data_IF_027133884489
#
_entry.id   IF_027133884489
#
_cell.length_a   1.000
_cell.length_b   1.000
_cell.length_c   1.000
_cell.angle_alpha   90.00
_cell.angle_beta   90.00
_cell.angle_gamma   90.00
#
_symmetry.space_group_name_H-M   'P 1'
#
loop_
_entity.id
_entity.type
_entity.pdbx_description
1 polymer ?
#
# COMPACT_ATOMS: atom_id res chain seq x y z
N UNK A 1 -56.14 -11.97 -3.13
CA UNK A 1 -57.14 -11.60 -1.27
C UNK A 1 -57.80 -10.88 -1.36
N UNK A 2 -57.65 -9.44 -1.30
CA UNK A 2 -58.50 -7.95 -1.48
C UNK A 2 -59.61 -8.32 -2.42
N UNK A 3 -59.20 -8.34 -3.94
CA UNK A 3 -60.79 -8.56 -4.77
C UNK A 3 -61.30 -10.07 -4.41
N UNK A 4 -61.44 -11.05 -3.38
CA UNK A 4 -61.92 -12.12 -3.44
C UNK A 4 -62.81 -11.46 -1.80
N UNK A 5 -62.08 -10.78 -1.13
CA UNK A 5 -62.87 -10.23 0.30
C UNK A 5 -63.66 -9.16 -0.14
N UNK A 6 -63.62 -8.85 -0.95
CA UNK A 6 -64.42 -7.21 -1.48
C UNK A 6 -65.84 -8.03 -2.29
N UNK A 7 -65.25 -9.26 -2.77
CA UNK A 7 -66.08 -9.83 -3.28
C UNK A 7 -67.23 -10.47 -2.61
N UNK A 8 -67.07 -11.22 -1.21
CA UNK A 8 -67.70 -11.85 -0.58
C UNK A 8 -68.34 -10.97 0.49
N UNK A 9 -67.63 -9.45 0.53
CA UNK A 9 -68.12 -8.58 1.53
C UNK A 9 -69.82 -8.08 0.89
N UNK A 10 -69.24 -7.84 -0.83
CA UNK A 10 -70.34 -7.60 -1.22
C UNK A 10 -71.73 -8.40 -1.51
N UNK A 11 -71.14 -10.14 -1.16
CA UNK A 11 -72.70 -11.13 -1.31
C UNK A 11 -73.09 -11.13 0.09
N UNK A 12 -72.41 -11.05 1.07
CA UNK A 12 -72.22 -10.72 2.80
C UNK A 12 -73.85 -9.54 2.73
N UNK A 13 -73.47 -8.20 2.07
CA UNK A 13 -74.39 -6.90 2.38
C UNK A 13 -75.47 -6.87 1.03
N UNK A 14 -75.33 -7.68 0.34
CA UNK A 14 -76.31 -8.02 -1.13
C UNK A 14 -77.90 -8.40 -0.65
N UNK A 15 -78.01 -9.50 0.55
CA UNK A 15 -78.64 -10.20 1.57
C UNK A 15 -78.69 -11.68 0.47
N UNK A 16 -78.15 -11.40 -0.17
CA UNK A 16 -78.70 -12.77 -1.52
C UNK A 16 -78.07 -14.04 -0.91
N UNK A 17 -77.64 -14.51 0.62
CA UNK A 17 -77.15 -15.82 1.33
C UNK A 17 -78.13 -15.19 2.20
N UNK A 18 -79.29 -16.33 2.21
CA UNK A 18 -80.15 -16.93 3.04
C UNK A 18 -80.37 -17.84 4.28
N UNK A 19 -79.79 -18.80 3.75
CA UNK A 19 -78.69 -19.70 4.62
C UNK A 19 -78.26 -19.19 5.73
N UNK A 20 -78.86 -19.68 7.12
CA UNK A 20 -77.81 -19.21 8.47
C UNK A 20 -76.57 -19.56 8.57
N UNK A 21 -76.34 -21.09 7.96
CA UNK A 21 -74.99 -21.67 8.37
C UNK A 21 -74.07 -21.00 7.00
N UNK A 22 -74.54 -20.48 5.88
CA UNK A 22 -73.93 -20.00 5.25
C UNK A 22 -73.32 -18.62 5.07
N UNK A 23 -74.35 -17.71 5.71
CA UNK A 23 -74.37 -16.89 6.27
C UNK A 23 -72.70 -16.28 7.32
N UNK A 24 -72.84 -17.55 8.09
CA UNK A 24 -71.74 -17.70 9.26
C UNK A 24 -70.41 -17.90 8.25
N UNK A 25 -70.69 -18.94 7.41
CA UNK A 25 -69.25 -19.33 6.76
C UNK A 25 -69.19 -18.21 6.30
N UNK A 26 -69.74 -17.64 5.10
CA UNK A 26 -68.61 -16.07 4.85
C UNK A 26 -68.57 -15.25 5.31
N UNK A 27 -69.30 -14.79 6.64
CA UNK A 27 -68.44 -13.60 7.85
C UNK A 27 -66.72 -14.51 7.94
N UNK A 28 -66.93 -15.80 7.89
CA UNK A 28 -65.49 -16.54 8.34
C UNK A 28 -64.38 -16.72 7.62
N UNK A 29 -64.96 -16.63 6.19
CA UNK A 29 -64.22 -16.11 5.38
C UNK A 29 -63.53 -14.96 5.48
N UNK A 30 -64.34 -14.08 5.19
CA UNK A 30 -63.88 -12.33 5.34
C UNK A 30 -62.79 -11.96 6.36
N UNK A 31 -63.34 -12.87 7.39
CA UNK A 31 -62.50 -12.74 8.80
C UNK A 31 -60.76 -13.17 8.58
N UNK A 32 -60.82 -14.25 8.08
CA UNK A 32 -59.94 -14.93 7.89
C UNK A 32 -59.26 -14.43 6.38
N UNK A 33 -59.90 -13.90 5.16
CA UNK A 33 -58.83 -13.21 4.29
C UNK A 33 -58.68 -11.66 4.91
N UNK A 34 -59.16 -11.16 5.33
CA UNK A 34 -58.63 -10.18 6.90
C UNK A 34 -57.78 -9.96 7.28
N UNK A 35 -57.50 -11.04 7.95
CA UNK A 35 -56.27 -11.31 8.50
C UNK A 35 -55.19 -11.57 8.14
N UNK A 36 -55.32 -12.60 6.92
CA UNK A 36 -54.47 -13.07 6.23
C UNK A 36 -53.46 -12.02 5.38
N UNK A 37 -54.73 -10.89 4.64
CA UNK A 37 -53.92 -9.62 4.47
C UNK A 37 -53.04 -8.38 5.32
N UNK A 38 -53.56 -8.68 6.89
CA UNK A 38 -52.70 -7.52 7.82
C UNK A 38 -52.01 -8.55 7.62
N UNK A 39 -51.33 -9.72 7.81
CA UNK A 39 -50.04 -10.39 7.75
C UNK A 39 -49.15 -10.29 6.59
N UNK A 40 -49.85 -10.40 5.92
CA UNK A 40 -49.07 -9.73 4.45
C UNK A 40 -48.29 -8.26 4.24
N UNK A 41 -49.00 -7.13 4.58
CA UNK A 41 -48.92 -6.16 4.56
C UNK A 41 -48.17 -5.76 5.76
N UNK A 42 -48.23 -6.46 6.81
CA UNK A 42 -46.85 -7.14 8.20
C UNK A 42 -45.64 -7.06 6.93
N UNK A 43 -45.11 -7.93 6.55
CA UNK A 43 -44.71 -8.76 6.00
C UNK A 43 -43.91 -8.06 4.65
N UNK A 44 -44.55 -7.36 4.04
CA UNK A 44 -44.27 -6.33 2.94
C UNK A 44 -43.15 -5.16 3.67
N UNK A 45 -44.37 -4.58 4.94
CA UNK A 45 -43.69 -3.45 6.10
C UNK A 45 -42.11 -4.37 5.94
N UNK A 46 -42.02 -4.91 6.88
CA UNK A 46 -40.75 -5.73 7.03
C UNK A 46 -40.04 -5.34 5.75
N UNK A 47 -40.11 -6.38 4.73
CA UNK A 47 -39.12 -5.89 3.33
C UNK A 47 -39.07 -5.03 2.93
N UNK A 48 -39.82 -3.71 2.47
CA UNK A 48 -39.51 -2.38 2.32
C UNK A 48 -38.53 -1.82 3.61
N UNK A 49 -38.69 -1.96 4.83
CA UNK A 49 -37.25 -1.57 5.47
C UNK A 49 -36.23 -2.43 5.61
N UNK A 50 -36.56 -3.22 5.32
CA UNK A 50 -34.97 -4.14 5.00
C UNK A 50 -34.13 -3.47 4.04
N UNK A 51 -35.40 -3.16 2.84
CA UNK A 51 -34.56 -2.90 1.28
C UNK A 51 -34.20 -1.44 0.96
N UNK A 52 -34.75 -0.36 2.37
CA UNK A 52 -34.22 0.68 2.21
C UNK A 52 -32.61 0.61 3.27
N UNK A 53 -32.66 0.15 4.72
CA UNK A 53 -31.59 -0.13 5.38
C UNK A 53 -30.53 -1.24 4.29
N UNK A 54 -30.75 -1.57 3.29
CA UNK A 54 -29.60 -2.27 2.33
C UNK A 54 -29.71 -1.34 1.13
N UNK A 55 -30.32 -0.10 0.84
CA UNK A 55 -29.79 0.31 0.16
C UNK A 55 -29.22 1.10 0.74
N UNK A 56 -29.26 2.25 1.71
CA UNK A 56 -28.25 3.24 2.60
C UNK A 56 -27.01 2.75 2.60
N UNK A 57 -26.67 1.34 3.08
CA UNK A 57 -25.51 0.48 2.91
C UNK A 57 -24.98 0.51 1.76
N UNK A 58 -25.83 0.31 0.65
CA UNK A 58 -25.27 0.24 -0.46
C UNK A 58 -24.27 1.87 -0.83
N UNK A 59 -25.43 3.12 -0.60
CA UNK A 59 -24.99 4.17 -1.00
C UNK A 59 -24.01 4.01 -0.19
N UNK A 60 -23.62 4.14 0.84
CA UNK A 60 -22.85 4.28 1.76
C UNK A 60 -20.89 3.80 1.65
N UNK A 61 -21.16 1.97 1.16
CA UNK A 61 -19.89 1.61 0.91
C UNK A 61 -19.42 1.75 -0.53
N UNK A 62 -20.39 2.50 -1.52
CA UNK A 62 -20.15 3.12 -3.05
C UNK A 62 -18.88 3.88 -2.68
N UNK A 63 -19.51 4.96 -2.11
CA UNK A 63 -18.98 6.18 -1.58
C UNK A 63 -17.35 5.94 -0.88
N UNK A 64 -17.52 5.36 0.35
CA UNK A 64 -16.22 4.49 0.34
C UNK A 64 -15.09 3.86 -0.32
N UNK A 65 -16.07 2.94 -1.40
CA UNK A 65 -15.04 2.69 -2.57
C UNK A 65 -14.45 3.70 -3.63
N UNK A 66 -15.36 4.33 -3.42
CA UNK A 66 -14.83 5.95 -4.72
C UNK A 66 -13.55 6.55 -3.85
N UNK A 67 -14.05 6.64 -2.77
CA UNK A 67 -12.76 7.55 -1.39
C UNK A 67 -11.52 6.67 -1.45
N UNK A 68 -11.72 5.33 -1.38
CA UNK A 68 -10.74 4.21 -1.41
C UNK A 68 -9.96 4.40 -2.89
N UNK A 69 -10.56 4.38 -4.17
CA UNK A 69 -9.88 4.50 -5.07
C UNK A 69 -9.35 5.56 -5.54
N UNK A 70 -9.86 6.74 -4.92
CA UNK A 70 -9.09 7.81 -5.06
C UNK A 70 -8.17 8.04 -4.69
N UNK A 71 -7.60 7.62 -3.06
CA UNK A 71 -6.49 7.49 -2.76
C UNK A 71 -5.59 6.68 -3.30
N UNK A 72 -5.59 5.39 -3.78
CA UNK A 72 -4.93 4.56 -4.67
C UNK A 72 -4.12 5.23 -6.01
N UNK A 73 -5.11 5.85 -6.36
CA UNK A 73 -4.72 6.69 -7.86
C UNK A 73 -4.30 7.88 -7.60
N UNK A 74 -3.86 8.38 -6.20
CA UNK A 74 -3.29 9.81 -6.03
C UNK A 74 -1.33 9.03 -5.39
N UNK A 75 -1.85 7.77 -4.71
CA UNK A 75 -0.70 7.26 -4.49
C UNK A 75 0.31 6.82 -5.24
N UNK A 76 -0.45 5.88 -6.44
CA UNK A 76 0.11 5.15 -7.59
C UNK A 76 0.76 6.53 -8.26
N UNK A 77 0.25 7.67 -8.86
CA UNK A 77 0.73 8.77 -9.22
C UNK A 77 2.16 9.40 -8.59
N UNK A 78 1.80 9.43 -7.29
CA UNK A 78 2.99 9.88 -6.79
C UNK A 78 4.22 8.68 -7.00
N UNK A 79 3.74 8.02 -6.55
CA UNK A 79 4.73 6.55 -6.42
C UNK A 79 5.52 6.63 -7.56
N UNK A 80 5.12 6.86 -9.07
CA UNK A 80 5.17 6.31 -10.68
C UNK A 80 6.49 7.53 -10.53
N UNK A 81 6.38 9.02 -10.15
CA UNK A 81 6.92 10.06 -10.56
C UNK A 81 8.05 10.13 -9.32
N UNK A 82 7.89 9.51 -8.30
CA UNK A 82 8.96 9.39 -7.44
C UNK A 82 10.07 8.44 -8.32
N UNK A 83 9.78 7.08 -9.03
CA UNK A 83 10.27 6.28 -9.59
C UNK A 83 10.89 6.49 -10.53
N UNK A 84 10.69 7.85 -11.60
CA UNK A 84 11.06 8.18 -13.17
C UNK A 84 12.09 8.65 -12.34
N UNK A 85 11.87 9.92 -11.24
CA UNK A 85 13.23 10.75 -10.88
C UNK A 85 14.36 9.47 -10.60
N UNK A 86 14.02 8.77 -9.75
CA UNK A 86 15.38 7.72 -9.33
C UNK A 86 15.48 7.41 -10.56
N UNK A 87 15.24 6.59 -11.34
CA UNK A 87 15.68 6.00 -12.42
C UNK A 87 16.20 7.42 -13.24
N UNK A 88 15.75 8.24 -13.61
CA UNK A 88 17.04 9.51 -13.70
C UNK A 88 17.94 10.25 -13.59
N UNK A 89 17.89 9.92 -11.47
CA UNK A 89 19.46 9.94 -11.24
C UNK A 89 20.45 8.85 -11.13
N UNK A 90 19.56 7.83 -11.15
CA UNK A 90 20.42 6.34 -11.58
C UNK A 90 21.05 6.10 -12.61
N UNK A 91 20.13 6.80 -13.69
CA UNK A 91 21.29 6.94 -15.30
C UNK A 91 22.18 8.12 -15.69
N UNK A 92 21.77 8.85 -14.81
CA UNK A 92 22.85 9.79 -14.80
C UNK A 92 24.21 9.57 -14.06
N UNK A 93 24.23 9.11 -12.84
CA UNK A 93 25.34 8.70 -11.61
C UNK A 93 26.02 7.23 -12.08
N UNK A 94 25.39 6.46 -12.85
CA UNK A 94 25.63 5.53 -13.44
C UNK A 94 26.67 5.82 -14.74
N UNK A 95 26.53 6.47 -15.76
CA UNK A 95 27.10 6.69 -16.52
C UNK A 95 28.03 7.88 -15.83
N UNK A 96 28.01 9.02 -15.01
CA UNK A 96 29.41 9.09 -14.78
C UNK A 96 29.99 8.57 -13.53
N UNK A 97 29.92 7.70 -13.26
CA UNK A 97 30.42 6.19 -13.01
C UNK A 97 31.52 5.68 -13.84
N UNK A 98 30.58 5.21 -15.07
CA UNK A 98 31.45 4.65 -15.90
C UNK A 98 32.36 5.56 -16.61
N UNK A 99 32.11 6.78 -16.65
CA UNK A 99 33.61 7.75 -17.30
C UNK A 99 34.48 7.75 -16.66
N UNK A 100 34.37 7.94 -15.17
CA UNK A 100 35.45 7.65 -14.34
C UNK A 100 36.21 6.92 -14.07
N UNK A 101 35.38 5.43 -14.06
CA UNK A 101 35.74 3.76 -14.17
C UNK A 101 37.29 3.66 -15.40
N UNK A 102 36.51 4.20 -16.85
CA UNK A 102 37.47 4.32 -17.56
C UNK A 102 38.67 4.71 -17.78
N UNK A 103 39.01 5.54 -16.74
CA UNK A 103 40.25 6.43 -16.31
C UNK A 103 41.30 5.43 -15.46
N UNK A 104 40.27 5.01 -14.48
CA UNK A 104 41.30 3.92 -13.49
C UNK A 104 41.69 2.83 -14.00
N UNK A 105 43.27 2.99 -13.00
CA UNK A 105 44.02 1.29 -13.82
C UNK A 105 42.78 0.51 -13.60
N UNK A 106 42.37 -0.60 -14.61
CA UNK A 106 41.77 -1.51 -13.91
C UNK A 106 41.96 -2.65 -12.86
N UNK A 107 43.33 -2.84 -12.60
CA UNK A 107 43.77 -3.61 -11.11
C UNK A 107 43.39 -3.14 -9.76
N UNK A 108 43.42 -2.06 -10.16
CA UNK A 108 42.79 -0.61 -8.67
C UNK A 108 41.58 -0.94 -9.14
N UNK A 109 40.83 -0.68 -9.85
CA UNK A 109 39.61 -0.71 -10.14
C UNK A 109 38.98 -2.12 -9.66
N UNK A 110 39.26 -3.48 -9.82
CA UNK A 110 39.56 -4.64 -9.26
C UNK A 110 39.46 -4.70 -8.34
N UNK A 111 40.51 -4.15 -7.28
CA UNK A 111 40.60 -4.00 -5.64
C UNK A 111 39.33 -3.24 -5.49
N UNK A 112 38.86 -2.25 -6.01
CA UNK A 112 37.99 -1.25 -5.48
C UNK A 112 36.55 -1.87 -5.54
N UNK A 113 36.23 -2.77 -6.48
CA UNK A 113 34.91 -3.31 -6.23
C UNK A 113 34.68 -4.50 -5.43
N UNK A 114 35.64 -5.60 -5.64
CA UNK A 114 36.17 -6.60 -4.43
C UNK A 114 35.79 -6.06 -3.25
N UNK A 115 36.62 -5.34 -2.58
CA UNK A 115 36.30 -4.28 -1.33
C UNK A 115 34.85 -3.99 -1.18
N UNK A 116 34.27 -3.09 -2.10
CA UNK A 116 32.97 -2.48 -2.22
C UNK A 116 31.80 -3.37 -1.82
N UNK A 117 31.94 -4.43 -3.09
CA UNK A 117 30.84 -5.97 -2.04
C UNK A 117 31.10 -6.00 -1.15
N UNK A 118 32.28 -6.50 -0.47
CA UNK A 118 32.97 -6.62 0.70
C UNK A 118 32.81 -6.15 2.32
N UNK A 119 32.28 -5.11 1.70
CA UNK A 119 32.37 -3.30 2.85
C UNK A 119 31.52 -2.63 2.89
N UNK A 120 30.13 -3.47 2.34
CA UNK A 120 29.23 -2.46 2.47
C UNK A 120 28.34 -1.33 1.57
N UNK A 121 29.32 -2.03 0.53
CA UNK A 121 29.19 -0.35 -1.05
C UNK A 121 30.11 0.53 -1.01
N UNK A 122 30.90 0.39 0.13
CA UNK A 122 32.57 1.33 -0.12
C UNK A 122 33.60 0.53 0.37
N UNK A 123 34.08 0.68 -1.19
CA UNK A 123 35.72 0.11 -1.17
C UNK A 123 36.81 1.06 -1.29
N UNK A 124 36.60 2.55 -1.01
CA UNK A 124 37.56 3.04 -0.72
C UNK A 124 37.25 4.45 0.57
N UNK A 125 37.96 4.56 1.32
CA UNK A 125 37.38 5.84 2.34
C UNK A 125 38.65 6.39 2.54
N UNK A 126 38.26 7.68 2.35
CA UNK A 126 39.00 9.32 3.16
C UNK A 126 39.69 9.44 3.82
N UNK A 127 41.51 9.33 4.08
CA UNK A 127 41.92 9.23 5.47
C UNK A 127 41.60 10.85 5.49
N UNK A 128 41.14 11.18 7.15
CA UNK A 128 40.89 13.08 7.25
C UNK A 128 41.57 12.73 8.75
N UNK A 129 42.95 13.30 8.81
CA UNK A 129 43.32 14.21 10.58
C UNK A 129 43.54 12.58 10.99
N UNK A 130 44.54 11.48 10.64
CA UNK A 130 44.80 10.34 10.91
C UNK A 130 43.37 9.35 10.94
N UNK A 131 42.22 9.76 11.13
CA UNK A 131 40.88 8.98 11.23
C UNK A 131 40.55 8.48 9.60
N UNK A 132 39.92 6.89 9.56
CA UNK A 132 39.62 6.63 8.63
C UNK A 132 38.54 6.69 8.46
N UNK A 133 37.63 7.25 7.27
CA UNK A 133 36.13 7.94 7.44
C UNK A 133 35.68 6.92 6.68
N UNK A 134 35.67 5.74 6.77
CA UNK A 134 35.23 4.52 6.34
C UNK A 134 34.50 3.38 7.48
N UNK A 135 35.49 3.18 8.74
CA UNK A 135 35.43 2.86 9.37
C UNK A 135 35.59 3.44 11.11
N UNK A 136 35.22 4.89 10.58
CA UNK A 136 35.72 6.20 11.47
C UNK A 136 36.57 6.01 12.63
N UNK A 137 37.07 4.93 12.99
CA UNK A 137 38.59 4.82 13.65
C UNK A 137 39.97 5.87 13.22
N UNK A 138 40.46 6.21 14.22
CA UNK A 138 41.90 6.57 14.45
C UNK A 138 43.04 5.46 13.83
N UNK A 139 43.60 5.84 12.91
CA UNK A 139 45.03 4.56 13.19
C UNK A 139 45.45 4.50 14.16
N UNK A 140 46.07 3.84 14.25
CA UNK A 140 47.48 3.75 15.54
C UNK A 140 48.42 4.28 14.74
N UNK A 141 49.77 4.62 15.24
CA UNK A 141 50.88 5.23 15.09
C UNK A 141 51.83 4.54 14.56
N UNK A 142 51.98 3.33 14.39
CA UNK A 142 52.57 2.98 13.70
C UNK A 142 52.06 2.47 12.36
N UNK A 143 50.53 2.68 12.24
CA UNK A 143 50.01 2.14 10.71
C UNK A 143 49.47 3.51 10.24
N UNK A 144 49.57 4.83 11.18
CA UNK A 144 49.89 5.96 10.49
C UNK A 144 51.22 6.28 9.83
N UNK A 145 52.21 5.90 11.05
CA UNK A 145 53.86 6.28 10.25
C UNK A 145 54.04 5.45 9.31
N UNK A 146 53.28 4.08 8.38
CA UNK A 146 53.26 3.58 7.36
C UNK A 146 52.65 4.39 6.54
N UNK A 147 51.33 4.61 6.61
CA UNK A 147 51.01 4.99 5.59
C UNK A 147 51.48 6.61 4.81
N UNK A 148 52.71 7.34 5.88
CA UNK A 148 53.00 8.73 5.63
C UNK A 148 54.34 7.89 4.93
N UNK A 149 55.05 6.99 4.94
CA UNK A 149 56.06 6.77 4.27
C UNK A 149 55.79 5.92 3.05
N UNK A 150 54.91 5.46 2.74
CA UNK A 150 54.44 4.96 1.57
C UNK A 150 54.45 6.17 0.51
N UNK A 151 55.23 5.65 -0.96
CA UNK A 151 54.89 6.30 -1.66
C UNK A 151 53.48 6.93 -2.62
N UNK A 152 53.55 8.11 -3.12
CA UNK A 152 52.18 8.69 -3.53
C UNK A 152 50.80 7.92 -4.18
N UNK A 153 51.96 7.12 -5.08
CA UNK A 153 51.23 6.09 -5.59
C UNK A 153 51.00 4.81 -5.00
N UNK A 154 51.48 4.28 -3.74
CA UNK A 154 51.14 3.28 -3.32
C UNK A 154 50.18 2.98 -2.81
N UNK A 155 49.32 2.19 -3.21
CA UNK A 155 47.85 2.02 -2.61
C UNK A 155 48.33 1.27 -1.38
N UNK A 156 47.25 2.00 -0.30
CA UNK A 156 47.25 1.89 0.78
C UNK A 156 46.25 1.35 1.38
N UNK A 157 45.85 0.79 2.50
CA UNK A 157 44.58 -0.18 2.99
C UNK A 157 44.84 -0.02 4.51
N UNK A 158 42.94 0.60 4.84
CA UNK A 158 43.27 0.51 6.65
C UNK A 158 43.28 -0.84 7.02
N UNK A 159 43.96 -1.28 8.17
CA UNK A 159 44.53 -2.04 9.00
C UNK A 159 42.96 -2.60 9.30
N UNK A 160 41.91 -1.80 9.96
CA UNK A 160 40.73 -2.27 10.87
C UNK A 160 39.87 -2.70 9.89
N UNK A 161 39.37 -1.79 8.61
CA UNK A 161 38.44 -2.17 7.56
C UNK A 161 39.12 -2.78 6.30
N UNK A 162 39.96 -2.60 5.75
CA UNK A 162 40.66 -3.21 4.99
C UNK A 162 40.06 -2.51 3.85
N UNK A 163 39.44 -0.94 3.55
CA UNK A 163 38.90 -0.27 2.44
C UNK A 163 40.54 0.71 1.83
N UNK A 164 40.47 0.74 0.94
CA UNK A 164 41.37 1.61 0.29
C UNK A 164 41.53 3.02 1.14
N UNK A 165 42.59 3.05 1.79
CA UNK A 165 42.79 4.86 1.78
C UNK A 165 43.30 5.90 0.76
N UNK A 166 42.38 6.94 0.80
CA UNK A 166 42.54 7.84 0.24
C UNK A 166 43.19 8.87 0.83
N UNK A 167 44.63 9.25 0.47
CA UNK A 167 45.57 10.16 0.72
C UNK A 167 45.00 11.39 0.28
N UNK A 168 45.03 12.52 1.11
CA UNK A 168 44.98 14.04 0.72
C UNK A 168 45.83 15.06 1.36
N UNK A 169 45.35 16.17 0.96
CA UNK A 169 46.08 17.27 2.00
C UNK A 169 45.25 17.41 3.36
N UNK A 170 44.05 16.95 3.87
CA UNK A 170 43.55 16.35 4.54
C UNK A 170 44.03 15.45 5.83
N UNK A 171 44.68 14.45 5.62
CA UNK A 171 44.60 13.59 6.05
C UNK A 171 45.38 13.85 7.31
N UNK A 172 46.40 14.43 7.52
CA UNK A 172 47.52 15.15 8.77
C UNK A 172 48.97 14.39 8.22
N UNK A 173 48.97 14.03 6.78
CA UNK A 173 50.26 13.22 6.81
C UNK A 173 51.48 14.37 6.63
#
# INVERSE_FOLDING_TARGET
>A
MRQRAARDQQRLDSGAVTSPKDLENLQREITSLAKRQGDLEDVVLEVMERRESAQERVAELTERVSSVQSKIDDATARRDAAFETLDGEIASVTKEREVIAAVVPADLLKLYDKLREQQGGIGAAKLYQRTCQGCRQELSITDFNEVRAAAPDTVVRCENCRRILVRTSDSGL
#
